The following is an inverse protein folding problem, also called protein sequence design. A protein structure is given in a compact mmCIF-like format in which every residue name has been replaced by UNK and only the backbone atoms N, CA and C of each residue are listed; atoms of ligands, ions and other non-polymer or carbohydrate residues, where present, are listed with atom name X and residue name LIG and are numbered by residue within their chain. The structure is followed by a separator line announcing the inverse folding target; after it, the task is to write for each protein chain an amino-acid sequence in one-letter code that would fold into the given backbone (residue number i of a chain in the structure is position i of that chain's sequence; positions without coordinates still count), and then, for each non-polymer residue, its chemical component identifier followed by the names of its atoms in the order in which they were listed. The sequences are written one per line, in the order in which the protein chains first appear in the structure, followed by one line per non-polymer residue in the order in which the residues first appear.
data_IF_156741299913
#
_entry.id   IF_156741299913
#
_cell.length_a   1.000
_cell.length_b   1.000
_cell.length_c   1.000
_cell.angle_alpha   90.00
_cell.angle_beta   90.00
_cell.angle_gamma   90.00
#
_symmetry.space_group_name_H-M   'P 1'
#
loop_
_entity.id
_entity.type
_entity.pdbx_description
1 polymer ?
#
# COMPACT_ATOMS: atom_id res chain seq x y z
N UNK A 1 -25.78 4.26 -14.71
CA UNK A 1 -25.60 5.38 -14.17
C UNK A 1 -23.69 5.23 -15.10
N UNK A 2 -23.26 6.31 -15.83
CA UNK A 2 -21.86 6.12 -15.87
C UNK A 2 -20.73 6.69 -14.62
N UNK A 3 -19.88 5.62 -14.80
CA UNK A 3 -18.65 5.75 -13.46
C UNK A 3 -18.26 6.77 -13.97
N UNK A 4 -18.34 7.54 -12.99
CA UNK A 4 -17.59 9.13 -12.87
C UNK A 4 -15.98 8.75 -12.73
N UNK A 5 -15.09 7.88 -13.09
CA UNK A 5 -13.72 7.85 -13.00
C UNK A 5 -13.11 8.96 -13.42
N UNK A 6 -12.78 9.76 -11.97
CA UNK A 6 -12.02 10.66 -11.93
C UNK A 6 -10.37 10.01 -12.54
N UNK A 7 -10.10 10.66 -13.27
CA UNK A 7 -8.71 10.69 -13.76
C UNK A 7 -7.99 10.63 -12.85
N UNK A 8 -6.69 9.75 -12.60
CA UNK A 8 -5.49 9.59 -11.95
C UNK A 8 -4.71 11.06 -12.11
N UNK A 9 -4.69 11.80 -10.91
CA UNK A 9 -4.42 13.18 -11.13
C UNK A 9 -2.75 13.38 -11.42
N UNK A 10 -2.86 13.76 -12.66
CA UNK A 10 -1.00 14.70 -13.38
C UNK A 10 -0.90 15.14 -12.49
N UNK A 11 0.27 15.69 -12.04
CA UNK A 11 0.89 16.95 -12.21
C UNK A 11 1.77 17.22 -13.00
N UNK A 12 2.08 17.93 -14.23
CA UNK A 12 2.96 18.46 -15.30
C UNK A 12 3.52 19.24 -14.58
N UNK A 13 4.58 19.48 -15.05
CA UNK A 13 6.31 20.90 -15.16
C UNK A 13 6.69 20.95 -13.64
N UNK A 14 8.26 21.40 -14.11
CA UNK A 14 9.16 21.25 -13.07
C UNK A 14 8.80 21.78 -11.86
N UNK A 15 8.47 23.40 -12.16
CA UNK A 15 7.95 23.64 -10.91
C UNK A 15 6.73 23.12 -9.96
N UNK A 16 5.86 22.67 -10.19
CA UNK A 16 5.11 22.43 -9.59
C UNK A 16 4.89 21.40 -8.61
N UNK A 17 5.69 20.11 -9.81
CA UNK A 17 6.39 18.55 -9.33
C UNK A 17 7.48 18.83 -8.04
N UNK A 18 8.40 20.52 -8.07
CA UNK A 18 9.21 20.15 -7.63
C UNK A 18 8.38 21.36 -5.71
N UNK A 19 7.61 21.82 -6.17
CA UNK A 19 6.43 22.14 -4.58
C UNK A 19 6.44 21.23 -4.35
N UNK A 20 5.12 19.98 -5.07
CA UNK A 20 4.55 19.05 -4.27
C UNK A 20 5.72 18.58 -3.48
N UNK A 21 6.92 18.20 -3.87
CA UNK A 21 8.10 16.92 -3.31
C UNK A 21 7.78 18.04 -2.28
N UNK A 22 8.11 18.97 -2.34
CA UNK A 22 8.83 19.94 -1.08
C UNK A 22 7.53 19.95 0.30
N UNK A 23 6.56 20.20 -0.23
CA UNK A 23 5.00 20.44 0.58
C UNK A 23 5.02 18.72 1.08
N UNK A 24 4.80 18.13 0.14
CA UNK A 24 4.05 16.93 0.56
C UNK A 24 4.38 15.88 -0.31
N UNK A 25 5.39 14.96 -0.37
CA UNK A 25 6.21 13.79 -0.86
C UNK A 25 5.47 12.84 -1.18
N UNK A 26 4.90 12.60 -0.38
CA UNK A 26 3.72 11.35 0.06
C UNK A 26 2.57 11.63 -0.91
N UNK A 27 1.97 12.48 -1.43
CA UNK A 27 0.85 12.40 -2.29
C UNK A 27 1.70 12.11 -3.73
N UNK A 28 2.85 11.73 -4.43
CA UNK A 28 3.49 11.34 -5.08
C UNK A 28 3.66 9.80 -5.31
N UNK A 29 2.98 9.19 -5.82
CA UNK A 29 3.20 8.10 -6.82
C UNK A 29 4.62 7.47 -7.37
N UNK A 30 4.64 8.58 -8.76
CA UNK A 30 5.81 8.28 -9.13
C UNK A 30 6.24 9.38 -10.38
N UNK A 31 7.31 9.57 -10.60
CA UNK A 31 7.50 10.85 -11.14
C UNK A 31 8.77 10.17 -12.82
N UNK A 32 8.20 10.49 -13.15
CA UNK A 32 8.43 10.15 -14.91
C UNK A 32 9.28 11.46 -15.40
N UNK A 33 10.99 11.61 -15.83
CA UNK A 33 11.75 12.68 -16.06
C UNK A 33 11.86 11.90 -17.67
N UNK A 34 11.87 13.36 -18.23
CA UNK A 34 12.48 13.04 -19.84
C UNK A 34 13.82 13.03 -19.39
N UNK A 35 14.21 11.94 -20.29
CA UNK A 35 15.84 11.55 -21.17
C UNK A 35 16.45 12.23 -21.57
N UNK A 36 17.82 12.59 -20.95
CA UNK A 36 18.59 13.59 -21.69
C UNK A 36 18.09 14.76 -21.85
N UNK A 37 17.07 15.64 -20.86
CA UNK A 37 16.59 16.44 -20.29
C UNK A 37 17.50 17.11 -19.18
N UNK A 38 18.29 18.38 -19.53
CA UNK A 38 19.15 19.05 -18.64
C UNK A 38 18.67 20.47 -17.86
N UNK A 39 18.41 20.06 -16.94
CA UNK A 39 18.28 21.83 -16.16
C UNK A 39 18.15 21.23 -14.57
N UNK A 40 18.67 22.51 -14.28
CA UNK A 40 18.99 22.42 -12.71
C UNK A 40 18.03 22.20 -11.79
N UNK A 41 16.56 22.34 -12.23
CA UNK A 41 15.12 22.29 -11.22
C UNK A 41 14.81 20.64 -11.28
N UNK A 42 15.31 20.10 -12.65
CA UNK A 42 15.19 18.46 -12.91
C UNK A 42 16.54 17.52 -12.00
N UNK A 43 17.57 17.99 -11.65
CA UNK A 43 18.41 17.50 -10.80
C UNK A 43 17.74 17.62 -9.16
N UNK A 44 17.53 18.49 -8.98
CA UNK A 44 16.68 19.06 -7.61
C UNK A 44 15.76 17.65 -7.84
N UNK A 45 15.03 17.92 -8.67
CA UNK A 45 13.63 17.07 -8.50
C UNK A 45 14.07 15.55 -7.89
N UNK A 46 14.94 14.95 -9.02
CA UNK A 46 15.79 14.29 -8.98
C UNK A 46 16.34 13.70 -7.37
N UNK A 47 17.08 14.61 -6.95
CA UNK A 47 17.61 14.70 -5.66
C UNK A 47 16.50 14.62 -4.66
N UNK A 48 15.27 15.37 -4.75
CA UNK A 48 14.55 15.32 -4.00
C UNK A 48 13.72 13.67 -3.55
N UNK A 49 13.37 13.58 -5.02
CA UNK A 49 13.52 12.03 -5.11
C UNK A 49 13.74 10.95 -4.32
N UNK A 50 14.87 11.23 -4.27
CA UNK A 50 16.02 10.39 -3.96
C UNK A 50 15.57 10.33 -1.89
N UNK A 51 16.00 11.33 -1.81
CA UNK A 51 15.42 12.32 -0.03
C UNK A 51 14.13 11.50 0.72
N UNK A 52 12.91 11.92 -0.05
CA UNK A 52 11.56 11.27 0.39
C UNK A 52 11.54 9.85 -0.37
N UNK A 53 12.27 9.07 -0.53
CA UNK A 53 11.85 8.09 -1.33
C UNK A 53 10.83 8.09 -2.58
N UNK A 54 10.85 8.79 -2.79
CA UNK A 54 9.54 9.02 -4.34
C UNK A 54 10.52 8.36 -5.44
N UNK A 55 10.07 7.26 -5.79
CA UNK A 55 9.98 6.78 -7.37
C UNK A 55 10.07 7.67 -8.70
N UNK A 56 11.18 7.60 -9.31
CA UNK A 56 11.04 8.39 -10.59
C UNK A 56 11.73 7.58 -11.51
N UNK A 57 11.73 7.32 -12.75
CA UNK A 57 11.90 6.86 -13.77
C UNK A 57 12.11 8.05 -15.04
N UNK A 58 13.31 7.89 -15.59
CA UNK A 58 13.81 8.49 -16.93
C UNK A 58 13.12 7.83 -18.43
N UNK A 59 12.44 8.05 -19.23
CA UNK A 59 11.17 7.86 -20.10
C UNK A 59 11.48 8.63 -21.23
N UNK A 60 11.28 8.02 -22.45
CA UNK A 60 11.41 9.18 -23.53
C UNK A 60 10.40 9.76 -23.98
N UNK A 61 10.22 10.90 -24.57
CA UNK A 61 9.13 12.19 -24.98
C UNK A 61 8.09 10.97 -25.20
N UNK A 62 8.13 10.58 -25.99
CA UNK A 62 6.82 9.49 -26.49
C UNK A 62 5.68 8.93 -25.18
N UNK A 63 6.81 8.62 -24.28
CA UNK A 63 6.24 8.07 -23.30
C UNK A 63 5.60 8.87 -22.40
N UNK A 64 6.03 10.10 -22.23
CA UNK A 64 5.40 11.18 -21.08
C UNK A 64 4.17 11.31 -22.05
N UNK A 65 4.06 12.00 -23.47
CA UNK A 65 3.31 12.14 -24.30
C UNK A 65 1.98 11.49 -24.62
N UNK A 66 2.07 9.74 -24.12
CA UNK A 66 1.30 9.29 -24.03
C UNK A 66 0.72 8.44 -22.70
N UNK A 67 1.41 9.27 -21.53
CA UNK A 67 0.77 9.16 -20.40
C UNK A 67 0.05 9.55 -20.25
N UNK A 68 -0.19 11.28 -20.83
CA UNK A 68 -0.59 12.30 -20.80
C UNK A 68 -1.82 11.90 -21.21
N UNK A 69 -2.05 11.32 -22.52
CA UNK A 69 -3.60 10.95 -23.61
C UNK A 69 -4.26 10.15 -22.43
N UNK A 70 -3.26 9.07 -22.25
CA UNK A 70 -3.81 7.92 -21.44
C UNK A 70 -4.64 8.46 -20.38
N UNK A 71 -4.49 9.70 -19.32
CA UNK A 71 -5.17 10.33 -18.17
C UNK A 71 -5.65 11.41 -18.65
N UNK A 72 -5.96 11.85 -20.13
CA UNK A 72 -6.81 12.71 -20.20
C UNK A 72 -6.55 14.38 -20.24
N UNK A 73 -4.83 14.27 -20.00
CA UNK A 73 -4.13 15.95 -20.06
C UNK A 73 -3.26 15.76 -20.98
N UNK A 74 -3.90 15.62 -22.19
CA UNK A 74 -3.29 15.95 -23.71
C UNK A 74 -2.85 16.85 -24.01
N UNK A 75 -3.52 18.13 -23.76
CA UNK A 75 -2.86 19.02 -23.51
C UNK A 75 -2.03 20.05 -22.81
N UNK A 76 -1.41 19.26 -22.10
CA UNK A 76 -0.94 20.02 -21.14
C UNK A 76 0.78 19.86 -21.11
N UNK A 77 1.29 20.83 -20.88
CA UNK A 77 2.58 21.27 -21.28
C UNK A 77 3.51 20.76 -19.69
N UNK A 78 3.97 19.29 -19.94
CA UNK A 78 4.80 18.77 -19.07
C UNK A 78 6.09 19.25 -18.88
N UNK A 79 6.77 19.93 -19.69
CA UNK A 79 7.88 20.58 -19.69
C UNK A 79 9.33 19.15 -19.84
N UNK A 80 9.11 18.10 -19.80
CA UNK A 80 10.10 17.31 -19.32
C UNK A 80 9.68 16.07 -18.14
N UNK A 81 8.90 16.39 -17.26
CA UNK A 81 8.51 16.22 -16.19
C UNK A 81 7.17 15.99 -15.81
N UNK A 82 6.54 15.06 -15.43
CA UNK A 82 5.07 14.16 -15.06
C UNK A 82 5.23 13.72 -13.98
N UNK A 83 4.38 14.26 -12.68
CA UNK A 83 4.51 12.80 -11.48
C UNK A 83 3.10 12.51 -11.11
N UNK A 84 3.00 11.35 -11.24
CA UNK A 84 1.75 10.26 -11.41
C UNK A 84 1.46 10.79 -9.43
N UNK A 85 -0.15 11.40 -9.18
CA UNK A 85 0.00 11.35 -7.96
C UNK A 85 -1.25 10.38 -7.03
N UNK A 86 -0.98 9.86 -5.99
CA UNK A 86 -1.49 8.65 -5.60
C UNK A 86 -3.43 9.35 -5.22
N UNK A 87 -4.20 8.28 -5.23
CA UNK A 87 -5.24 8.61 -4.93
C UNK A 87 -5.68 8.96 -3.59
N UNK A 88 -5.06 8.09 -2.86
CA UNK A 88 -5.31 8.07 -1.41
C UNK A 88 -4.65 8.86 -0.48
N UNK A 89 -4.91 9.03 0.62
CA UNK A 89 -3.93 9.95 1.43
C UNK A 89 -3.32 9.05 2.20
N UNK A 90 -1.96 9.25 2.38
CA UNK A 90 -1.21 8.63 3.57
C UNK A 90 -1.17 9.34 4.75
N UNK A 91 -1.11 8.64 5.75
CA UNK A 91 -0.53 9.45 6.80
C UNK A 91 0.92 9.06 7.91
N UNK A 92 1.76 9.81 8.58
CA UNK A 92 2.96 8.59 9.46
C UNK A 92 2.66 7.55 9.80
N UNK A 93 3.33 6.93 10.29
CA UNK A 93 3.19 5.26 10.72
C UNK A 93 2.65 5.79 12.19
N UNK A 94 3.70 6.55 12.81
CA UNK A 94 3.07 6.55 13.99
C UNK A 94 2.01 6.82 14.50
N UNK A 95 1.39 8.19 13.66
CA UNK A 95 -0.07 8.56 13.63
C UNK A 95 -1.20 7.05 13.58
N UNK A 96 -0.88 6.24 12.57
CA UNK A 96 -1.49 4.98 12.14
C UNK A 96 -1.50 4.25 13.29
N UNK A 97 -0.05 4.16 14.01
CA UNK A 97 -0.43 3.31 15.20
C UNK A 97 -0.86 4.31 16.46
N UNK A 98 -0.86 4.95 16.20
CA UNK A 98 -2.01 5.76 17.41
C UNK A 98 -3.32 5.47 17.19
N UNK A 99 -3.26 5.72 16.54
CA UNK A 99 -5.29 5.89 16.20
C UNK A 99 -5.72 4.28 15.48
N UNK A 100 -4.87 3.52 15.73
CA UNK A 100 -5.15 2.11 15.01
C UNK A 100 -5.59 1.41 16.66
N UNK A 101 -5.11 2.09 18.00
CA UNK A 101 -5.51 1.55 19.24
C UNK A 101 -7.29 1.79 19.30
N UNK A 102 -7.57 2.46 18.74
CA UNK A 102 -8.94 3.23 19.31
C UNK A 102 -9.86 2.74 18.00
N UNK A 103 -9.29 1.76 16.99
CA UNK A 103 -10.42 1.58 16.22
C UNK A 103 -11.48 0.31 16.65
N UNK A 104 -12.32 0.68 15.85
CA UNK A 104 -13.33 -0.64 15.98
C UNK A 104 -13.15 -2.04 16.10
N UNK A 105 -12.23 -2.00 15.24
CA UNK A 105 -11.45 -3.37 15.01
C UNK A 105 -9.74 -3.28 15.23
N UNK A 106 -9.04 -3.01 16.42
CA UNK A 106 -7.35 -2.71 16.09
C UNK A 106 -6.45 -4.08 15.83
N UNK A 107 -6.68 -3.40 14.25
CA UNK A 107 -5.99 -4.79 13.16
C UNK A 107 -5.51 -4.01 12.37
N UNK A 108 -4.11 -3.86 12.23
CA UNK A 108 -3.33 -3.34 10.76
C UNK A 108 -3.19 -4.02 10.14
N UNK A 109 -3.45 -3.97 8.56
CA UNK A 109 -2.52 -5.04 7.94
C UNK A 109 -1.44 -3.92 6.92
N UNK A 110 -0.38 -5.25 6.63
CA UNK A 110 0.93 -5.18 6.18
C UNK A 110 1.02 -5.65 5.24
N UNK A 111 1.34 -5.05 4.20
CA UNK A 111 1.19 -6.13 3.08
C UNK A 111 2.67 -5.85 2.44
N UNK A 112 3.58 -7.31 2.02
CA UNK A 112 4.82 -7.48 1.65
C UNK A 112 5.12 -7.91 0.43
N UNK A 113 5.18 -6.94 -0.59
CA UNK A 113 5.20 -7.08 -2.16
C UNK A 113 4.13 -7.53 -2.54
N UNK A 114 3.11 -7.15 -2.23
CA UNK A 114 1.84 -7.12 -3.06
C UNK A 114 1.55 -5.97 -4.07
N UNK A 115 1.75 -6.76 -5.42
CA UNK A 115 1.41 -5.40 -6.82
C UNK A 115 0.25 -5.48 -7.22
N UNK A 116 -1.00 -6.09 -7.16
CA UNK A 116 -1.88 -6.33 -7.63
C UNK A 116 -2.64 -4.97 -7.03
N UNK A 117 -3.39 -4.05 -7.76
CA UNK A 117 -4.03 -2.87 -7.29
C UNK A 117 -5.81 -3.42 -7.03
N UNK A 118 -6.19 -4.66 -8.16
CA UNK A 118 -7.39 -5.18 -7.84
C UNK A 118 -7.83 -5.58 -6.40
N UNK A 119 -6.14 -6.62 -5.88
CA UNK A 119 -6.32 -7.27 -4.76
C UNK A 119 -6.02 -6.43 -3.32
N UNK A 120 -5.51 -5.26 -3.38
CA UNK A 120 -4.93 -3.87 -2.50
C UNK A 120 -6.36 -3.45 -2.30
N UNK A 121 -7.07 -3.23 -3.08
CA UNK A 121 -8.81 -2.28 -3.09
C UNK A 121 -9.44 -3.13 -2.33
N UNK A 122 -9.97 -4.51 -3.10
CA UNK A 122 -11.10 -5.54 -2.67
C UNK A 122 -10.24 -5.72 -1.38
N UNK A 123 -9.29 -5.85 -0.46
CA UNK A 123 -8.52 -6.00 1.07
C UNK A 123 -9.09 -4.82 2.04
N UNK A 124 -8.93 -3.65 1.37
CA UNK A 124 -9.34 -2.79 1.93
C UNK A 124 -10.64 -2.26 2.47
N UNK A 125 -11.57 -2.86 1.35
CA UNK A 125 -12.99 -2.69 1.54
C UNK A 125 -13.27 -3.86 2.35
N UNK A 126 -12.84 -5.17 2.52
CA UNK A 126 -13.16 -5.94 3.72
C UNK A 126 -12.73 -5.10 4.69
N UNK A 127 -11.18 -4.91 5.00
CA UNK A 127 -10.70 -4.42 6.29
C UNK A 127 -11.42 -2.88 7.12
N UNK A 128 -11.66 -2.31 5.88
CA UNK A 128 -12.96 -1.04 6.22
C UNK A 128 -13.97 -1.53 6.61
N UNK A 129 -15.33 -2.37 5.96
CA UNK A 129 -16.18 -2.60 6.89
C UNK A 129 -16.39 -3.37 7.74
N UNK A 130 -15.46 -4.30 8.11
CA UNK A 130 -14.66 -5.02 9.31
C UNK A 130 -14.64 -3.89 10.32
N UNK A 131 -14.22 -2.71 10.35
CA UNK A 131 -13.54 -1.96 11.47
C UNK A 131 -12.02 -1.86 11.52
N UNK A 132 -11.61 -2.99 10.86
CA UNK A 132 -10.02 -3.03 10.81
C UNK A 132 -9.84 -1.36 10.65
N UNK A 133 -8.07 -1.39 11.67
CA UNK A 133 -7.46 -0.01 11.90
C UNK A 133 -6.90 0.52 10.71
N UNK A 134 -6.09 -0.21 9.51
CA UNK A 134 -5.69 0.69 8.51
C UNK A 134 -4.56 -0.76 7.60
N UNK A 135 -4.01 0.43 6.84
CA UNK A 135 -3.34 -0.57 6.07
C UNK A 135 -1.97 0.30 5.76
N UNK A 136 -0.75 -0.62 5.99
CA UNK A 136 0.91 -0.44 6.65
C UNK A 136 1.01 -1.15 4.73
N UNK A 137 1.33 -0.36 3.55
CA UNK A 137 2.80 -0.64 2.44
C UNK A 137 3.46 0.22 2.34
N UNK A 138 4.60 -0.89 1.85
CA UNK A 138 6.02 -0.78 1.29
C UNK A 138 6.04 1.21 -0.28
N UNK A 139 7.00 1.59 -0.11
CA UNK A 139 7.60 2.68 -0.87
C UNK A 139 7.90 1.91 -1.94
N UNK A 140 8.24 0.82 -2.04
CA UNK A 140 8.95 0.06 -3.17
C UNK A 140 8.00 -1.74 -3.29
N UNK A 141 7.78 -2.42 -4.98
CA UNK A 141 7.41 -3.51 -5.06
C UNK A 141 5.91 -3.60 -4.37
N UNK A 142 5.10 -2.52 -4.79
CA UNK A 142 3.77 -2.50 -3.70
C UNK A 142 2.91 -1.92 -4.82
N UNK A 143 1.75 -1.90 -4.72
CA UNK A 143 0.78 -2.04 -5.67
C UNK A 143 0.05 -0.32 -6.07
N UNK A 144 -0.10 0.49 -7.76
CA UNK A 144 -0.24 1.24 -7.02
C UNK A 144 -1.71 1.84 -6.93
N UNK A 145 -1.80 2.76 -5.75
CA UNK A 145 -3.15 2.83 -5.64
C UNK A 145 -3.87 4.31 -6.62
N UNK A 146 -4.23 3.41 -7.72
CA UNK A 146 -4.71 4.24 -8.78
C UNK A 146 -6.30 3.82 -9.04
N UNK A 147 -6.97 4.38 -10.16
CA UNK A 147 -8.11 4.06 -10.52
C UNK A 147 -8.80 2.56 -10.02
N UNK A 148 -8.20 1.38 -10.64
CA UNK A 148 -7.93 0.16 -10.12
C UNK A 148 -8.25 -0.23 -8.71
N UNK A 149 -7.72 0.28 -7.84
CA UNK A 149 -7.27 0.03 -6.47
C UNK A 149 -8.69 0.89 -5.56
N UNK A 150 -8.93 1.79 -6.90
CA UNK A 150 -10.19 2.78 -6.26
C UNK A 150 -11.35 1.83 -6.74
N UNK A 151 -11.50 1.22 -8.12
CA UNK A 151 -12.61 0.36 -8.13
C UNK A 151 -13.20 -0.40 -7.38
N UNK A 152 -12.17 -1.39 -7.22
CA UNK A 152 -12.15 -2.67 -6.60
C UNK A 152 -12.32 -2.10 -4.70
N UNK A 153 -12.01 -0.97 -3.76
CA UNK A 153 -12.21 -0.54 -3.01
C UNK A 153 -13.70 -0.22 -2.83
N UNK A 154 -14.69 -0.05 -3.70
CA UNK A 154 -16.02 0.64 -3.64
C UNK A 154 -16.06 1.92 -2.41
N UNK A 155 -14.66 2.55 -2.78
CA UNK A 155 -14.59 3.95 -1.69
C UNK A 155 -14.09 4.02 -0.07
N UNK A 156 -13.62 2.61 -0.10
CA UNK A 156 -13.25 2.39 0.96
C UNK A 156 -11.96 3.00 1.35
N UNK A 157 -11.07 2.74 -0.05
CA UNK A 157 -9.23 3.38 -0.03
C UNK A 157 -9.33 4.74 0.40
N UNK A 158 -9.94 5.32 0.04
CA UNK A 158 -10.21 6.91 0.59
C UNK A 158 -10.47 6.93 2.16
N UNK A 159 -11.28 6.54 2.63
CA UNK A 159 -11.59 6.06 3.99
C UNK A 159 -10.69 5.35 5.04
N UNK A 160 -9.95 4.31 4.80
CA UNK A 160 -9.37 3.62 5.24
C UNK A 160 -7.87 4.06 5.68
N UNK A 161 -7.64 4.46 7.33
CA UNK A 161 -5.85 4.93 7.20
C UNK A 161 -4.53 4.43 6.29
N UNK A 162 -4.29 5.08 5.83
CA UNK A 162 -2.85 4.59 4.78
C UNK A 162 -1.74 4.66 5.68
N UNK A 163 -1.09 4.22 5.88
CA UNK A 163 0.53 4.47 6.08
C UNK A 163 1.67 3.73 5.04
N UNK A 164 2.80 4.66 4.01
CA UNK A 164 3.40 4.41 3.32
C UNK A 164 5.16 4.18 4.15
N UNK A 165 5.75 3.27 3.86
CA UNK A 165 6.87 3.07 4.36
C UNK A 165 8.15 2.41 3.40
N UNK A 166 8.96 3.30 4.01
CA UNK A 166 10.54 3.02 3.33
C UNK A 166 10.88 1.49 3.41
N UNK A 167 10.86 0.81 4.65
CA UNK A 167 11.43 -0.51 5.52
C UNK A 167 10.11 -0.92 6.16
N UNK A 168 9.67 -1.56 5.44
CA UNK A 168 8.18 -2.90 6.35
C UNK A 168 8.72 -3.39 7.35
N UNK A 169 10.18 -4.03 7.21
CA UNK A 169 10.87 -4.75 8.28
C UNK A 169 10.98 -3.84 9.73
N UNK A 170 11.46 -2.73 9.44
CA UNK A 170 11.45 -1.69 10.76
C UNK A 170 9.88 -0.69 10.91
N UNK A 171 9.01 -1.36 10.21
CA UNK A 171 7.68 -0.47 10.66
C UNK A 171 7.29 -1.59 11.65
N UNK A 172 7.53 -2.68 11.07
CA UNK A 172 7.02 -3.92 12.09
C UNK A 172 7.54 -3.75 13.38
N UNK A 173 8.64 -3.36 13.75
CA UNK A 173 9.45 -2.92 14.76
C UNK A 173 9.32 -2.23 15.29
N UNK A 174 8.67 -0.94 15.05
CA UNK A 174 7.90 0.45 15.41
C UNK A 174 6.53 -0.14 15.81
N UNK A 175 6.14 -0.56 15.19
CA UNK A 175 4.27 -1.51 15.63
C UNK A 175 4.77 -2.54 16.76
N UNK A 176 5.50 -3.05 16.84
CA UNK A 176 5.95 -3.74 18.11
C UNK A 176 5.90 -3.06 19.03
N UNK A 177 7.23 -2.46 18.83
CA UNK A 177 7.32 -1.35 20.06
C UNK A 177 6.02 -0.17 20.76
N UNK A 178 5.56 -0.27 19.58
CA UNK A 178 3.67 -0.18 20.16
C UNK A 178 3.00 -0.66 20.85
N UNK A 179 2.96 -1.88 21.18
CA UNK A 179 2.49 -2.71 21.56
C UNK A 179 1.39 -3.60 20.81
N UNK A 180 1.87 -3.44 19.41
CA UNK A 180 0.98 -4.27 18.61
C UNK A 180 1.90 -5.62 18.46
N UNK A 181 0.89 -7.07 18.24
CA UNK A 181 1.32 -8.66 18.19
C UNK A 181 1.75 -8.43 16.74
N UNK A 182 2.63 -8.86 16.09
CA UNK A 182 3.06 -9.20 14.61
C UNK A 182 2.78 -10.58 14.48
N UNK A 183 1.75 -10.79 13.60
CA UNK A 183 1.30 -12.09 12.63
C UNK A 183 1.95 -12.12 11.44
N UNK A 184 2.57 -12.85 10.60
CA UNK A 184 2.70 -13.34 9.31
C UNK A 184 1.23 -14.53 9.11
N UNK A 185 1.98 -14.70 7.26
CA UNK A 185 1.00 -15.03 6.66
C UNK A 185 2.25 -16.24 5.67
N UNK A 186 2.12 -17.89 6.27
CA UNK A 186 2.68 -18.74 5.29
C UNK A 186 2.05 -19.53 5.13
N UNK A 187 2.58 -20.88 4.40
CA UNK A 187 2.18 -22.22 4.83
C UNK A 187 3.61 -22.82 5.43
N UNK A 188 3.29 -22.89 6.11
CA UNK A 188 4.78 -23.53 6.83
C UNK A 188 4.51 -24.59 7.92
N UNK A 189 5.25 -25.73 8.31
CA UNK A 189 5.32 -26.73 9.16
C UNK A 189 4.87 -26.08 10.47
N UNK A 190 5.82 -25.17 10.74
CA UNK A 190 5.42 -24.08 11.92
C UNK A 190 5.01 -23.12 11.94
N UNK A 191 3.56 -23.13 10.96
CA UNK A 191 2.56 -22.04 11.01
C UNK A 191 1.32 -22.92 11.74
N UNK A 192 0.58 -21.85 12.15
CA UNK A 192 -0.69 -22.15 13.44
C UNK A 192 -1.93 -22.02 12.41
N UNK A 193 -2.87 -22.90 12.73
CA UNK A 193 -3.84 -22.63 11.56
C UNK A 193 -5.13 -21.85 12.62
N UNK A 194 -5.00 -21.07 11.58
CA UNK A 194 -6.24 -19.74 12.24
C UNK A 194 -7.38 -19.65 11.98
N UNK A 195 -8.46 -20.84 11.99
CA UNK A 195 -9.53 -21.20 12.39
C UNK A 195 -9.58 -21.06 14.34
N UNK A 196 -8.91 -21.99 14.22
CA UNK A 196 -8.05 -22.39 15.92
C UNK A 196 -7.71 -21.30 16.87
N UNK A 197 -6.95 -20.39 16.01
CA UNK A 197 -6.06 -19.29 16.63
C UNK A 197 -6.17 -17.89 16.41
N UNK A 198 -6.90 -17.13 16.39
CA UNK A 198 -7.63 -15.72 15.67
C UNK A 198 -6.39 -14.67 16.32
N UNK A 199 -5.63 -13.54 15.53
CA UNK A 199 -5.06 -12.89 16.27
C UNK A 199 -5.08 -12.18 17.40
N UNK A 200 -4.55 -12.06 18.44
CA UNK A 200 -4.69 -11.42 19.54
C UNK A 200 -4.56 -10.20 19.44
N UNK A 201 -5.17 -9.08 19.36
CA UNK A 201 -5.79 -7.53 19.05
C UNK A 201 -4.96 -6.83 20.33
N UNK A 202 -4.17 -5.38 20.08
CA UNK A 202 -4.08 -4.86 19.05
C UNK A 202 -3.05 -6.37 18.18
N UNK A 203 -3.27 -5.61 16.93
CA UNK A 203 -2.19 -7.10 16.23
C UNK A 203 -1.93 -6.13 14.74
N UNK A 204 -0.99 -6.31 14.08
CA UNK A 204 -0.52 -6.19 12.64
C UNK A 204 -0.44 -7.34 11.81
N UNK A 205 -1.37 -7.91 10.79
CA UNK A 205 -1.13 -8.74 10.38
C UNK A 205 -0.57 -8.71 9.30
N UNK A 206 0.27 -9.64 8.53
CA UNK A 206 1.45 -9.45 7.59
C UNK A 206 1.05 -10.37 6.49
N UNK A 207 0.43 -9.65 4.96
CA UNK A 207 0.21 -10.43 4.15
C UNK A 207 1.50 -10.55 2.79
N UNK A 208 1.94 -11.58 2.67
CA UNK A 208 3.02 -11.65 1.45
C UNK A 208 2.69 -11.82 0.19
N UNK A 209 3.49 -11.36 -1.06
CA UNK A 209 3.18 -12.10 -2.35
C UNK A 209 2.54 -13.52 -2.37
N UNK A 210 1.98 -13.86 -3.55
CA UNK A 210 1.52 -14.84 -3.39
C UNK A 210 2.31 -15.80 -4.03
N UNK A 211 3.33 -15.40 -4.22
CA UNK A 211 4.29 -16.51 -5.34
C UNK A 211 5.47 -17.08 -4.28
N UNK A 212 5.94 -15.72 -3.74
CA UNK A 212 7.10 -15.66 -3.16
C UNK A 212 7.29 -15.60 -1.48
N UNK A 213 5.65 -15.19 -1.55
CA UNK A 213 5.34 -15.12 0.15
C UNK A 213 6.02 -13.92 1.35
N UNK A 214 6.41 -13.79 2.23
CA UNK A 214 7.11 -12.99 2.80
C UNK A 214 8.29 -12.78 2.75
N UNK A 215 8.92 -11.46 2.66
CA UNK A 215 10.82 -11.99 2.72
C UNK A 215 11.34 -12.00 4.23
N UNK A 216 12.26 -12.53 4.25
CA UNK A 216 13.40 -13.01 5.52
C UNK A 216 12.99 -12.10 6.54
N UNK A 217 13.58 -11.08 6.02
CA UNK A 217 13.45 -10.11 6.60
C UNK A 217 12.88 -9.36 7.64
N UNK A 218 11.36 -9.62 6.86
CA UNK A 218 10.02 -9.30 7.28
C UNK A 218 9.57 -10.32 8.32
N UNK A 219 9.35 -11.83 7.38
CA UNK A 219 9.19 -12.72 8.43
C UNK A 219 9.67 -13.10 9.71
N UNK A 220 11.22 -12.87 9.79
CA UNK A 220 11.76 -12.70 11.40
C UNK A 220 10.88 -11.61 12.37
N UNK A 221 10.54 -11.12 11.98
CA UNK A 221 9.64 -10.14 13.12
C UNK A 221 8.08 -10.23 13.34
N UNK A 222 7.48 -11.70 12.73
CA UNK A 222 6.61 -11.82 12.82
C UNK A 222 6.34 -12.76 13.88
N UNK A 223 5.85 -12.75 15.30
CA UNK A 223 6.02 -13.54 16.61
C UNK A 223 5.32 -15.02 16.48
N UNK A 224 4.29 -14.77 15.14
CA UNK A 224 3.73 -16.25 14.69
C UNK A 224 3.29 -16.23 13.16
N UNK A 225 3.12 -17.11 12.72
CA UNK A 225 3.31 -17.52 10.94
C UNK A 225 1.55 -18.42 11.34
N UNK A 226 1.14 -17.50 10.81
CA UNK A 226 -0.95 -18.13 10.71
C UNK A 226 -1.09 -18.87 9.38
N UNK A 227 -1.54 -19.70 9.10
CA UNK A 227 -1.91 -20.35 7.66
C UNK A 227 -3.50 -20.37 7.46
N UNK A 228 -4.29 -20.63 6.53
CA UNK A 228 -5.38 -21.33 6.40
C UNK A 228 -5.61 -22.56 6.26
N UNK A 229 -6.07 -23.68 6.68
CA UNK A 229 -6.23 -24.64 6.51
C UNK A 229 -6.44 -25.27 5.01
N UNK A 230 -6.59 -25.89 4.01
CA UNK A 230 -6.79 -26.44 3.24
C UNK A 230 -7.61 -27.97 2.94
N UNK A 231 -8.96 -28.18 2.88
CA UNK A 231 -9.35 -29.50 2.81
C UNK A 231 -8.75 -29.75 1.40
N UNK A 232 -8.28 -29.96 0.69
CA UNK A 232 -7.65 -30.42 -0.39
C UNK A 232 -6.17 -29.90 -0.84
N UNK A 233 -5.61 -30.34 -1.66
CA UNK A 233 -4.17 -29.99 -2.07
C UNK A 233 -4.65 -28.80 -2.68
N UNK A 234 -3.98 -27.63 -2.75
CA UNK A 234 -4.10 -26.46 -2.97
C UNK A 234 -2.73 -25.19 -2.89
N UNK A 235 -2.04 -24.53 -3.61
CA UNK A 235 -0.87 -24.10 -3.73
C UNK A 235 -1.15 -23.05 -2.50
N UNK A 236 -1.89 -22.10 -3.08
CA UNK A 236 -1.98 -20.76 -2.17
C UNK A 236 -3.58 -20.14 -2.96
N UNK A 237 -4.31 -19.23 -1.51
CA UNK A 237 -5.35 -18.53 -2.22
C UNK A 237 -5.09 -16.79 -2.59
N UNK A 238 -5.67 -16.40 -3.37
CA UNK A 238 -5.47 -15.03 -3.28
C UNK A 238 -5.34 -13.90 -2.32
N UNK A 239 -4.49 -13.08 -2.54
CA UNK A 239 -3.79 -12.28 -1.06
C UNK A 239 -5.24 -11.51 -0.83
N UNK A 240 -6.08 -10.78 -1.39
CA UNK A 240 -6.88 -10.23 -0.85
C UNK A 240 -8.31 -11.41 -0.36
N UNK A 241 -8.60 -12.46 -0.95
CA UNK A 241 -9.09 -13.75 -0.09
C UNK A 241 -8.76 -13.98 1.24
N UNK A 242 -7.27 -14.39 1.15
CA UNK A 242 -6.29 -14.51 2.48
C UNK A 242 -7.39 -13.46 3.37
N UNK A 243 -6.51 -12.70 3.35
CA UNK A 243 -6.53 -11.51 4.07
C UNK A 243 -7.98 -11.37 4.38
N UNK A 244 -9.11 -11.23 3.86
CA UNK A 244 -10.25 -11.40 4.49
C UNK A 244 -10.94 -12.35 4.87
N UNK A 245 -10.54 -13.71 4.98
CA UNK A 245 -10.92 -14.38 5.86
C UNK A 245 -9.92 -14.52 7.30
N UNK A 246 -8.93 -13.95 7.00
CA UNK A 246 -8.23 -13.97 8.41
C UNK A 246 -8.44 -12.26 9.06
N UNK A 247 -9.21 -11.31 8.61
CA UNK A 247 -9.71 -10.27 9.40
C UNK A 247 -10.83 -10.59 10.16
N UNK A 248 -11.48 -11.66 9.04
CA UNK A 248 -13.05 -11.35 9.46
C UNK A 248 -13.07 -13.21 10.88
N UNK A 249 -11.92 -13.24 10.80
CA UNK A 249 -11.72 -14.53 11.89
C UNK A 249 -11.37 -13.31 13.24
N UNK A 250 -10.54 -12.56 12.82
CA UNK A 250 -9.95 -11.87 14.19
C UNK A 250 -11.18 -10.50 14.33
N UNK A 251 -11.80 -10.35 13.55
CA UNK A 251 -12.82 -9.73 14.10
C UNK A 251 -14.09 -10.31 14.57
N UNK A 252 -14.62 -11.55 13.86
CA UNK A 252 -14.81 -12.54 15.29
C UNK A 252 -14.52 -12.56 16.77
N UNK A 253 -13.51 -13.15 16.45
CA UNK A 253 -12.94 -13.22 17.89
C UNK A 253 -13.13 -12.24 18.67
N UNK A 254 -13.00 -11.03 18.50
CA UNK A 254 -12.53 -9.67 19.21
C UNK A 254 -14.01 -9.16 19.80
N UNK A 255 -15.09 -9.38 18.68
CA UNK A 255 -16.67 -9.06 19.27
C UNK A 255 -17.14 -10.21 20.15
N UNK A 256 -16.62 -11.07 20.41
CA UNK A 256 -16.91 -12.42 21.65
C UNK A 256 -16.38 -11.67 23.30
N UNK A 257 -15.30 -10.64 22.74
CA UNK A 257 -15.48 -10.18 24.05
C UNK A 257 -16.53 -8.89 24.88
#
# INVERSE_FOLDING_TARGET
MPSDVSPTPLLPGLKPVLELLHEDPQRIDHVYCKKGLRSRELMEIQDRCRHAGVRYTLVEQQALDRLCREEGAADTAHQGVLARLCAAGFQPLDQLLADAMRAPLPLLVALDQVQDPGNVGTLCRTLYALGGAGLILPRHNSAYLGPAARRSSAGALERLPLARVTNLARALDEAEEAGFAIYGTALRHDSVNAFLHAPALPAVLVLGNEEKGLRPGVAKRCSRMLHIPFARPFDSLNVAQAGGILVALAARAYGKK
#
